data_IF_602195038622
#
_entry.id   IF_602195038622
#
_cell.length_a   1.000
_cell.length_b   1.000
_cell.length_c   1.000
_cell.angle_alpha   90.00
_cell.angle_beta   90.00
_cell.angle_gamma   90.00
#
_symmetry.space_group_name_H-M   'P 1'
#
loop_
_entity.id
_entity.type
_entity.pdbx_description
1 polymer ?
#
# COMPACT_ATOMS: atom_id res chain seq x y z
N UNK A 1 22.18 32.90 -10.95
CA UNK A 1 21.02 32.52 -10.09
C UNK A 1 20.65 31.55 -11.32
N UNK A 2 20.52 30.52 -10.62
CA UNK A 2 19.84 29.03 -10.79
C UNK A 2 20.24 27.61 -10.62
N UNK A 3 20.98 27.82 -9.31
CA UNK A 3 21.30 26.59 -8.95
C UNK A 3 20.24 25.67 -7.84
N UNK A 4 19.14 26.54 -6.89
CA UNK A 4 18.78 26.40 -5.73
C UNK A 4 17.69 25.39 -5.50
N UNK A 5 17.04 25.04 -6.67
CA UNK A 5 15.84 24.88 -6.93
C UNK A 5 15.85 23.21 -7.44
N UNK A 6 16.61 23.00 -7.82
CA UNK A 6 17.02 21.41 -8.16
C UNK A 6 17.11 20.26 -6.89
N UNK A 7 17.48 20.65 -6.11
CA UNK A 7 18.13 19.81 -5.34
C UNK A 7 16.90 19.22 -4.11
N UNK A 8 15.88 20.39 -3.65
CA UNK A 8 14.88 20.04 -3.02
C UNK A 8 13.87 19.00 -3.59
N UNK A 9 13.47 18.73 -4.68
CA UNK A 9 12.70 17.87 -4.91
C UNK A 9 13.67 16.03 -4.54
N UNK A 10 14.67 16.22 -5.01
CA UNK A 10 15.50 15.05 -4.69
C UNK A 10 15.67 14.47 -3.44
N UNK A 11 15.32 15.48 -2.43
CA UNK A 11 15.95 15.44 -1.46
C UNK A 11 14.11 14.85 -0.61
N UNK A 12 13.02 15.30 -0.91
CA UNK A 12 11.76 14.33 -0.69
C UNK A 12 12.04 12.84 -1.08
N UNK A 13 12.25 12.24 -2.12
CA UNK A 13 12.21 11.73 -2.98
C UNK A 13 13.15 10.13 -2.12
N UNK A 14 14.11 10.99 -1.96
CA UNK A 14 15.63 10.12 -0.97
C UNK A 14 14.95 9.88 0.59
N UNK A 15 14.12 10.69 0.75
CA UNK A 15 13.99 10.69 2.34
C UNK A 15 12.52 9.81 2.16
N UNK A 16 11.42 9.38 1.49
CA UNK A 16 10.89 8.01 0.98
C UNK A 16 11.72 7.05 0.88
N UNK A 17 12.59 6.78 0.19
CA UNK A 17 13.22 6.14 -0.02
C UNK A 17 13.87 5.19 0.83
N UNK A 18 14.23 5.71 1.78
CA UNK A 18 15.34 5.82 2.70
C UNK A 18 13.62 4.99 4.17
N UNK A 19 13.01 5.79 3.95
CA UNK A 19 11.63 5.57 5.04
C UNK A 19 10.85 3.82 4.28
N UNK A 20 11.06 3.85 3.15
CA UNK A 20 10.89 2.10 3.00
C UNK A 20 11.65 1.51 2.87
N UNK A 21 13.05 1.81 2.59
CA UNK A 21 13.88 0.78 3.40
C UNK A 21 14.04 0.41 4.83
N UNK A 22 13.47 1.37 5.55
CA UNK A 22 13.39 1.21 6.91
C UNK A 22 12.48 -0.02 7.26
N UNK A 23 11.00 0.77 6.80
CA UNK A 23 10.16 -0.66 6.86
C UNK A 23 10.04 -1.96 6.16
N UNK A 24 10.96 -1.87 5.57
CA UNK A 24 11.24 -3.40 4.93
C UNK A 24 11.89 -4.21 5.59
N UNK A 25 13.25 -3.09 6.44
CA UNK A 25 14.03 -4.57 7.52
C UNK A 25 13.36 -4.19 8.92
N UNK A 26 12.21 -3.59 8.93
CA UNK A 26 10.87 -3.71 10.32
C UNK A 26 10.56 -4.92 10.09
N UNK A 27 9.52 -5.12 8.64
CA UNK A 27 8.60 -6.27 8.26
C UNK A 27 10.09 -7.91 8.46
N UNK A 28 11.04 -7.60 7.89
CA UNK A 28 11.93 -8.77 7.84
C UNK A 28 11.76 -8.97 9.19
N UNK A 29 12.18 -7.78 10.42
CA UNK A 29 12.55 -8.15 11.63
C UNK A 29 11.18 -8.73 12.23
N UNK A 30 10.09 -8.02 12.07
CA UNK A 30 8.74 -8.86 12.23
C UNK A 30 8.60 -10.20 12.16
N UNK A 31 9.31 -10.86 10.43
CA UNK A 31 9.14 -11.94 10.44
C UNK A 31 9.65 -13.11 11.24
N UNK A 32 10.72 -12.35 12.18
CA UNK A 32 11.84 -13.44 12.81
C UNK A 32 10.90 -13.28 14.29
N UNK A 33 10.25 -12.44 14.26
CA UNK A 33 9.28 -12.57 15.75
C UNK A 33 8.35 -13.48 16.19
N UNK A 34 8.22 -14.44 16.40
CA UNK A 34 7.32 -15.64 16.55
C UNK A 34 6.46 -15.26 17.49
N UNK A 35 5.51 -14.51 17.03
CA UNK A 35 4.24 -13.93 17.84
C UNK A 35 3.38 -14.99 17.98
N UNK A 36 3.47 -15.81 19.09
CA UNK A 36 2.78 -16.93 19.72
C UNK A 36 1.45 -17.16 19.08
N UNK A 37 0.86 -16.72 18.23
CA UNK A 37 -0.56 -16.54 17.43
C UNK A 37 -0.23 -16.33 16.44
N UNK A 38 -0.51 -17.33 15.01
CA UNK A 38 -0.94 -16.88 13.99
C UNK A 38 -1.83 -15.89 13.41
N UNK A 39 -2.93 -15.53 14.13
CA UNK A 39 -3.75 -14.11 13.95
C UNK A 39 -3.19 -13.20 14.65
N UNK A 40 -2.26 -12.87 15.26
CA UNK A 40 -1.33 -12.03 15.32
C UNK A 40 -0.20 -11.31 14.71
N UNK A 41 0.65 -12.56 13.97
CA UNK A 41 1.25 -12.39 13.51
C UNK A 41 0.99 -11.88 11.63
N UNK A 42 -0.52 -12.12 11.37
CA UNK A 42 -1.56 -11.97 10.04
C UNK A 42 -1.79 -10.30 9.80
N UNK A 43 -2.54 -9.83 11.47
CA UNK A 43 -2.65 -8.49 12.03
C UNK A 43 -1.49 -7.73 11.68
N UNK A 44 -0.13 -8.03 12.08
CA UNK A 44 1.12 -6.83 12.16
C UNK A 44 1.16 -7.27 10.75
N UNK A 45 1.68 -8.10 9.93
CA UNK A 45 2.13 -8.07 9.07
C UNK A 45 0.88 -7.43 7.33
N UNK A 46 -0.34 -7.43 8.48
CA UNK A 46 -0.94 -6.24 7.05
C UNK A 46 -0.43 -5.34 7.57
N UNK A 47 -0.75 -4.75 8.45
CA UNK A 47 -0.76 -3.24 9.14
C UNK A 47 0.52 -2.62 8.49
N UNK A 48 1.46 -3.03 8.63
CA UNK A 48 2.96 -3.11 7.96
C UNK A 48 2.88 -2.74 6.27
N UNK A 49 2.35 -4.10 5.94
CA UNK A 49 2.04 -4.17 4.65
C UNK A 49 1.19 -2.63 3.76
N UNK A 50 0.00 -2.51 4.81
CA UNK A 50 -0.42 -1.16 3.99
C UNK A 50 -0.23 0.10 4.24
N UNK A 51 0.97 0.36 5.58
CA UNK A 51 1.56 1.73 5.56
C UNK A 51 2.58 1.66 4.69
N UNK A 52 3.54 0.73 3.96
CA UNK A 52 4.52 0.65 3.10
C UNK A 52 3.89 0.78 1.87
N UNK A 53 2.29 0.27 1.42
CA UNK A 53 1.53 0.73 -0.01
C UNK A 53 1.46 1.70 0.04
N UNK A 54 0.93 2.59 1.85
CA UNK A 54 0.46 3.92 1.17
C UNK A 54 1.63 5.11 1.01
N UNK A 55 2.70 4.54 1.68
CA UNK A 55 4.24 5.44 1.69
C UNK A 55 4.83 5.51 0.05
N UNK A 56 4.35 4.10 -0.68
CA UNK A 56 4.75 3.92 -2.00
C UNK A 56 3.76 5.13 -2.73
N UNK A 57 2.44 4.96 -2.48
CA UNK A 57 1.27 5.32 -3.64
C UNK A 57 1.34 6.72 -3.49
N UNK A 58 1.35 7.27 -1.96
CA UNK A 58 1.50 8.78 -1.79
C UNK A 58 2.60 9.34 -2.13
N UNK A 59 3.99 9.29 -2.15
CA UNK A 59 5.14 9.29 -2.63
C UNK A 59 6.18 9.32 -4.10
N UNK A 60 5.98 7.69 -4.26
CA UNK A 60 6.60 7.54 -5.89
C UNK A 60 5.36 7.47 -6.46
N UNK A 61 4.61 8.10 -6.67
CA UNK A 61 3.23 8.51 -7.03
C UNK A 61 2.68 9.45 -7.58
N UNK A 62 3.55 10.53 -7.38
CA UNK A 62 3.38 12.09 -7.53
C UNK A 62 1.59 12.62 -7.40
N UNK A 63 1.27 11.75 -5.62
CA UNK A 63 0.09 11.58 -5.71
C UNK A 63 -0.14 13.54 -5.24
N UNK A 64 0.43 13.99 -4.78
CA UNK A 64 0.04 15.20 -3.67
C UNK A 64 0.90 16.54 -4.84
N UNK A 65 1.57 16.80 -6.10
CA UNK A 65 2.41 17.81 -6.78
C UNK A 65 1.55 17.85 -7.89
N UNK A 66 1.13 16.82 -8.69
CA UNK A 66 0.59 17.51 -10.12
C UNK A 66 -1.17 16.79 -10.53
N UNK A 67 -0.98 15.24 -10.45
CA UNK A 67 -1.95 14.71 -11.29
C UNK A 67 -3.00 13.72 -10.70
N UNK A 68 -4.51 14.65 -10.89
CA UNK A 68 -5.76 14.35 -10.61
C UNK A 68 -6.39 12.45 -10.65
N UNK A 69 -5.82 12.15 -12.32
CA UNK A 69 -6.09 10.92 -12.78
C UNK A 69 -6.33 9.78 -12.78
N UNK A 70 -4.28 9.91 -11.65
CA UNK A 70 -3.91 8.47 -10.79
C UNK A 70 -4.83 7.98 -9.78
N UNK A 71 -5.61 9.04 -8.91
CA UNK A 71 -6.02 8.77 -7.74
C UNK A 71 -7.72 7.82 -7.93
N UNK A 72 -8.09 8.49 -9.45
CA UNK A 72 -8.99 7.42 -10.05
C UNK A 72 -9.22 6.34 -10.35
N UNK A 73 -8.08 6.03 -11.15
CA UNK A 73 -7.50 4.90 -11.62
C UNK A 73 -7.10 3.66 -10.37
N UNK A 74 -6.89 4.24 -9.37
CA UNK A 74 -6.19 3.78 -8.33
C UNK A 74 -7.48 3.09 -7.33
N UNK A 75 -8.60 4.13 -7.05
CA UNK A 75 -9.78 3.74 -6.80
C UNK A 75 -10.52 2.80 -7.51
N UNK A 76 -10.71 2.98 -8.92
CA UNK A 76 -11.15 1.87 -10.24
C UNK A 76 -10.49 0.37 -9.33
N UNK A 77 -9.20 0.52 -9.22
CA UNK A 77 -8.95 -0.71 -9.23
C UNK A 77 -9.30 -1.54 -7.66
N UNK A 78 -9.50 -0.75 -6.59
CA UNK A 78 -10.04 -1.21 -5.28
C UNK A 78 -11.26 -1.57 -5.45
N UNK A 79 -11.99 -0.72 -5.92
CA UNK A 79 -13.47 -1.04 -6.28
C UNK A 79 -13.27 -2.61 -7.03
N UNK A 80 -12.61 -2.52 -8.29
CA UNK A 80 -12.53 -3.80 -9.05
C UNK A 80 -11.90 -5.24 -7.77
N UNK A 81 -10.85 -5.01 -7.06
CA UNK A 81 -10.46 -5.91 -5.96
C UNK A 81 -11.52 -6.37 -5.77
N UNK A 82 -12.24 -5.71 -4.81
CA UNK A 82 -13.12 -5.98 -3.65
C UNK A 82 -14.29 -6.44 -4.37
N UNK A 83 -14.55 -5.93 -6.01
CA UNK A 83 -15.81 -7.09 -6.23
C UNK A 83 -15.18 -8.28 -6.81
N UNK A 84 -13.74 -8.52 -7.18
CA UNK A 84 -13.59 -9.69 -7.56
C UNK A 84 -13.10 -10.46 -5.86
N UNK A 85 -12.77 -9.86 -4.77
CA UNK A 85 -12.32 -10.68 -3.66
C UNK A 85 -13.89 -10.90 -3.03
N UNK A 86 -14.92 -10.18 -3.11
CA UNK A 86 -15.97 -10.84 -2.62
C UNK A 86 -17.09 -11.93 -3.47
N UNK A 87 -16.53 -11.33 -4.61
CA UNK A 87 -17.64 -12.68 -5.60
C UNK A 87 -17.34 -13.98 -5.27
N UNK A 88 -16.55 -14.51 -5.04
CA UNK A 88 -16.18 -16.05 -4.18
C UNK A 88 -17.08 -16.63 -2.77
N UNK A 89 -16.76 -15.29 -1.84
CA UNK A 89 -17.58 -15.36 -0.23
C UNK A 89 -19.14 -15.07 -1.03
N UNK A 90 -19.39 -14.39 -1.97
CA UNK A 90 -20.96 -14.44 -2.12
C UNK A 90 -21.72 -15.20 -3.01
N UNK A 91 -20.79 -15.91 -3.73
CA UNK A 91 -20.87 -17.66 -4.10
C UNK A 91 -21.42 -18.27 -3.25
N UNK A 92 -20.69 -18.61 -2.45
CA UNK A 92 -20.64 -19.39 -1.34
C UNK A 92 -21.95 -19.07 -0.05
N UNK A 93 -22.33 -18.05 -0.24
CA UNK A 93 -23.46 -17.83 0.52
C UNK A 93 -24.89 -17.92 -0.01
N UNK A 94 -24.65 -18.76 -1.90
CA UNK A 94 -26.51 -19.20 -2.11
C UNK A 94 -27.22 -17.54 -1.86
N UNK A 95 -26.54 -16.46 -2.29
CA UNK A 95 -27.49 -15.23 -2.54
C UNK A 95 -26.98 -14.78 -4.32
N UNK A 96 -26.33 -16.02 -5.01
CA UNK A 96 -26.69 -15.87 -6.31
C UNK A 96 -27.02 -17.48 -6.55
N UNK A 97 -28.67 -18.03 -6.61
CA UNK A 97 -28.93 -18.97 -6.98
C UNK A 97 -29.57 -18.35 -8.57
N UNK A 98 -28.58 -18.92 -9.34
CA UNK A 98 -29.16 -19.61 -10.44
C UNK A 98 -29.76 -20.75 -10.58
N UNK A 99 -31.32 -19.45 -10.52
CA UNK A 99 -32.48 -20.54 -11.09
C UNK A 99 -32.46 -20.56 -12.56
#
# INVERSE_FOLDING_TARGET
MSTHNLEQHKSVYLKVLLALFVFTVVTVAASYFDFGSMAIAIIVGLTIAFIKGFLVAGNFMHLLDEVKPIYWLLMLTIVFFLVLFFMPMLWEMNLVTVQ
#
